data_IF_494600291904
#
_entry.id   IF_494600291904
#
_cell.length_a   1.000
_cell.length_b   1.000
_cell.length_c   1.000
_cell.angle_alpha   90.00
_cell.angle_beta   90.00
_cell.angle_gamma   90.00
#
_symmetry.space_group_name_H-M   'P 1'
#
loop_
_entity.id
_entity.type
_entity.pdbx_description
1 polymer ?
#
# COMPACT_ATOMS: atom_id res chain seq x y z
N UNK A 1 -26.04 0.02 27.55
CA UNK A 1 -24.97 -0.43 27.39
C UNK A 1 -24.01 1.03 28.22
N UNK A 2 -23.26 0.71 29.10
CA UNK A 2 -22.32 1.53 30.04
C UNK A 2 -21.19 2.72 28.62
N UNK A 3 -20.88 3.81 29.04
CA UNK A 3 -20.32 4.57 28.36
C UNK A 3 -18.73 4.08 28.85
N UNK A 4 -18.50 3.05 29.52
CA UNK A 4 -16.92 2.55 28.82
C UNK A 4 -17.28 1.64 27.77
N UNK A 5 -18.38 1.04 27.58
CA UNK A 5 -18.38 -0.05 26.15
C UNK A 5 -18.39 0.65 25.02
N UNK A 6 -19.09 1.69 24.95
CA UNK A 6 -18.83 3.01 23.99
C UNK A 6 -17.41 3.69 23.48
N UNK A 7 -16.78 3.76 24.58
CA UNK A 7 -15.55 4.01 24.74
C UNK A 7 -14.66 3.20 24.03
N UNK A 8 -14.63 1.70 24.44
CA UNK A 8 -14.25 0.41 24.13
C UNK A 8 -14.31 0.28 22.26
N UNK A 9 -15.58 0.47 21.97
CA UNK A 9 -15.78 0.08 20.78
C UNK A 9 -15.24 0.88 19.98
N UNK A 10 -15.00 2.44 20.56
CA UNK A 10 -14.70 3.93 19.44
C UNK A 10 -13.07 3.62 19.14
N UNK A 11 -12.57 3.17 20.37
CA UNK A 11 -10.89 2.52 20.12
C UNK A 11 -10.28 1.78 19.86
N UNK A 12 -11.38 0.65 19.70
CA UNK A 12 -10.83 -0.74 18.76
C UNK A 12 -11.72 -0.36 17.22
N UNK A 13 -12.49 0.42 16.67
CA UNK A 13 -12.82 1.02 15.39
C UNK A 13 -11.92 2.20 15.11
N UNK A 14 -11.03 2.77 16.12
CA UNK A 14 -9.71 4.03 15.66
C UNK A 14 -8.82 3.05 15.67
N UNK A 15 -8.22 1.99 15.93
CA UNK A 15 -7.55 1.48 15.87
C UNK A 15 -7.52 0.13 14.50
N UNK A 16 -8.42 0.42 14.09
CA UNK A 16 -8.19 -0.62 12.95
C UNK A 16 -7.44 -0.12 11.67
N UNK A 17 -6.75 -0.69 11.35
CA UNK A 17 -5.91 -0.35 9.55
C UNK A 17 -6.35 -0.20 8.53
N UNK A 18 -5.71 0.94 8.29
CA UNK A 18 -6.46 1.98 6.99
C UNK A 18 -5.78 0.83 5.63
N UNK A 19 -6.90 0.81 4.86
CA UNK A 19 -6.58 0.49 3.57
C UNK A 19 -7.13 1.53 2.27
N UNK A 20 -6.17 1.40 1.18
CA UNK A 20 -6.15 2.79 0.03
C UNK A 20 -6.31 1.90 -1.06
N UNK A 21 -6.35 2.30 -2.18
CA UNK A 21 -5.98 2.28 -3.26
C UNK A 21 -6.03 0.83 -4.27
N UNK A 22 -6.87 0.58 -3.98
CA UNK A 22 -7.21 -0.87 -4.02
C UNK A 22 -7.03 -1.38 -6.13
N UNK A 23 -5.92 -2.00 -6.31
CA UNK A 23 -5.63 -1.88 -7.71
C UNK A 23 -5.84 -3.42 -8.39
N UNK A 24 -6.83 -4.42 -9.44
CA UNK A 24 -6.66 -5.34 -9.35
C UNK A 24 -4.89 -5.86 -10.72
N UNK A 25 -4.71 -6.62 -10.71
CA UNK A 25 -3.75 -7.14 -11.40
C UNK A 25 -4.18 -7.08 -13.11
N UNK A 26 -3.60 -7.29 -13.69
CA UNK A 26 -4.26 -7.39 -15.52
C UNK A 26 -4.49 -8.64 -15.50
N UNK A 27 -4.19 -9.43 -14.96
CA UNK A 27 -4.84 -10.82 -15.44
C UNK A 27 -5.85 -11.26 -14.16
N UNK A 28 -6.06 -10.59 -13.24
CA UNK A 28 -7.59 -10.18 -12.26
C UNK A 28 -7.32 -11.37 -10.96
N UNK A 29 -5.89 -11.93 -11.06
CA UNK A 29 -5.81 -13.10 -9.74
C UNK A 29 -5.66 -12.02 -8.47
N UNK A 30 -5.03 -11.09 -8.93
CA UNK A 30 -4.05 -10.31 -7.40
C UNK A 30 -5.08 -9.13 -7.21
N UNK A 31 -4.90 -8.24 -5.89
CA UNK A 31 -5.37 -7.12 -5.93
C UNK A 31 -4.19 -6.27 -4.70
N UNK A 32 -3.27 -5.46 -5.50
CA UNK A 32 -2.34 -4.75 -4.99
C UNK A 32 -3.44 -3.31 -4.14
N UNK A 33 -2.56 -3.48 -2.80
CA UNK A 33 -3.25 -2.10 -2.25
C UNK A 33 -2.56 -1.25 -1.18
N UNK A 34 -2.62 -0.41 -0.66
CA UNK A 34 -1.95 0.25 0.28
C UNK A 34 -2.48 -0.21 1.66
N UNK A 35 -1.70 -0.45 2.47
CA UNK A 35 -2.01 -0.63 3.95
C UNK A 35 -1.37 -0.66 5.28
N UNK A 36 -2.22 -0.34 6.15
CA UNK A 36 -0.97 0.58 7.33
C UNK A 36 -1.78 -0.35 8.33
N UNK A 37 -0.61 -1.35 8.14
CA UNK A 37 -0.66 -2.94 9.50
C UNK A 37 0.26 -2.08 10.76
N UNK A 38 1.68 -1.72 10.70
CA UNK A 38 2.88 -1.51 11.15
C UNK A 38 2.82 -0.37 11.74
N UNK A 39 2.20 0.96 10.90
CA UNK A 39 1.92 1.83 11.78
C UNK A 39 2.75 2.93 10.54
N UNK A 40 3.07 2.70 9.16
CA UNK A 40 3.26 3.35 8.26
C UNK A 40 2.10 2.36 6.87
N UNK A 41 2.55 3.24 6.17
CA UNK A 41 1.84 2.72 4.55
C UNK A 41 3.08 1.44 4.32
N UNK A 42 2.30 0.47 3.79
CA UNK A 42 3.26 -0.08 2.67
C UNK A 42 1.88 -0.96 1.99
N UNK A 43 2.69 -0.96 0.47
CA UNK A 43 2.16 -1.31 -0.48
C UNK A 43 2.06 -3.41 0.37
N UNK A 44 0.69 -3.50 -0.49
CA UNK A 44 0.58 -5.21 -0.29
C UNK A 44 0.14 -5.95 -1.60
N UNK A 45 0.10 -7.20 -1.77
CA UNK A 45 -0.97 -7.92 -2.57
C UNK A 45 -1.62 -8.56 -1.69
N UNK A 46 -2.93 -8.75 -1.85
CA UNK A 46 -3.63 -9.37 -1.59
C UNK A 46 -4.50 -10.68 -2.92
N UNK A 47 -4.73 -11.63 -2.49
CA UNK A 47 -5.21 -12.77 -2.65
C UNK A 47 -6.81 -12.74 -2.53
N UNK A 48 -7.84 -12.12 -3.70
CA UNK A 48 -9.27 -11.75 -3.59
C UNK A 48 -10.21 -13.27 -2.90
N UNK A 49 -9.75 -14.35 -3.23
CA UNK A 49 -10.08 -15.79 -3.01
C UNK A 49 -10.25 -15.85 -1.60
N UNK A 50 -9.26 -16.15 -0.77
CA UNK A 50 -9.43 -16.25 0.43
C UNK A 50 -8.79 -14.66 1.69
N UNK A 51 -8.33 -13.61 0.76
CA UNK A 51 -8.26 -12.64 1.79
C UNK A 51 -6.45 -12.57 2.12
N UNK A 52 -5.76 -13.48 1.76
CA UNK A 52 -4.30 -13.73 2.57
C UNK A 52 -3.52 -12.38 1.92
N UNK A 53 -2.61 -12.12 2.39
CA UNK A 53 -1.88 -10.86 2.33
C UNK A 53 -0.58 -10.57 2.67
N UNK A 54 0.60 -10.52 1.00
CA UNK A 54 1.87 -10.90 1.53
C UNK A 54 2.31 -9.17 1.28
N UNK A 55 3.53 -8.78 1.67
CA UNK A 55 3.85 -7.42 2.11
C UNK A 55 4.91 -7.32 0.79
N UNK A 56 5.07 -6.21 0.34
CA UNK A 56 5.47 -5.84 -0.84
C UNK A 56 6.67 -4.66 -0.71
N UNK A 57 6.65 -3.99 0.33
CA UNK A 57 7.29 -2.47 0.33
C UNK A 57 7.36 -2.34 2.09
N UNK A 58 8.53 -1.89 2.45
CA UNK A 58 8.95 -1.77 3.79
C UNK A 58 8.57 -0.08 4.04
N UNK A 59 7.31 0.43 4.03
CA UNK A 59 7.39 1.71 4.21
C UNK A 59 7.84 3.06 3.66
N UNK A 60 8.56 2.56 2.36
CA UNK A 60 9.24 3.31 2.13
C UNK A 60 8.35 3.87 0.57
N UNK A 61 6.82 4.15 0.85
CA UNK A 61 6.11 4.65 0.12
C UNK A 61 5.01 5.55 0.53
N UNK A 62 4.70 7.13 0.20
CA UNK A 62 3.99 8.11 0.33
C UNK A 62 2.75 7.95 1.36
N UNK A 63 2.77 8.28 3.00
CA UNK A 63 1.64 8.78 3.88
C UNK A 63 0.59 9.22 2.97
N UNK A 64 0.79 9.61 1.92
CA UNK A 64 -0.31 10.50 1.14
C UNK A 64 -0.55 9.66 -0.13
N UNK A 65 -1.92 8.93 0.30
CA UNK A 65 -1.79 8.01 -1.09
C UNK A 65 -2.46 8.71 -2.54
N UNK A 66 -2.12 9.81 -2.71
CA UNK A 66 -3.50 10.80 -3.37
C UNK A 66 -2.51 10.50 -4.72
N UNK A 67 -1.16 10.15 -5.16
CA UNK A 67 -0.84 9.52 -6.11
C UNK A 67 -0.95 8.58 -6.85
N UNK A 68 -1.30 7.25 -5.52
CA UNK A 68 -1.49 6.21 -5.76
C UNK A 68 -0.15 5.33 -6.63
N UNK A 69 -0.47 4.65 -7.34
CA UNK A 69 -0.02 3.45 -7.71
C UNK A 69 -0.51 2.83 -9.06
N UNK A 70 0.04 1.80 -9.86
CA UNK A 70 -0.25 1.04 -11.02
C UNK A 70 0.22 -0.10 -11.51
N UNK A 71 -0.52 -1.21 -11.40
CA UNK A 71 0.44 -2.38 -12.56
C UNK A 71 1.08 -1.80 -13.89
N UNK A 72 2.44 -2.70 -14.17
CA UNK A 72 2.65 -2.32 -15.59
C UNK A 72 1.56 -3.63 -16.64
N UNK A 73 1.63 -3.20 -17.52
CA UNK A 73 0.79 -3.90 -18.25
C UNK A 73 1.11 -6.13 -18.31
N UNK A 74 2.55 -6.22 -18.51
CA UNK A 74 2.60 -7.91 -18.09
C UNK A 74 1.81 -8.30 -16.64
N UNK A 75 2.04 -6.90 -15.81
CA UNK A 75 1.24 -7.52 -13.89
C UNK A 75 2.76 -8.24 -13.35
N UNK A 76 3.66 -7.81 -13.51
CA UNK A 76 5.13 -8.14 -12.90
C UNK A 76 5.60 -7.04 -12.23
N UNK A 77 5.13 -6.00 -12.28
CA UNK A 77 5.58 -4.77 -11.85
C UNK A 77 4.50 -3.84 -11.10
N UNK A 78 4.65 -2.80 -10.49
CA UNK A 78 3.83 -1.58 -9.97
C UNK A 78 4.30 -0.79 -10.28
N UNK A 79 4.27 0.43 -10.42
CA UNK A 79 5.35 2.14 -10.82
C UNK A 79 4.12 2.77 -9.43
N UNK A 80 4.87 3.42 -8.24
CA UNK A 80 4.70 4.07 -7.47
C UNK A 80 5.64 4.85 -7.53
N UNK A 81 4.66 6.22 -6.17
CA UNK A 81 6.37 7.17 -5.86
C UNK A 81 7.01 6.46 -4.85
N UNK A 82 8.08 6.72 -4.64
CA UNK A 82 8.78 6.68 -3.12
C UNK A 82 8.98 7.96 -1.93
N UNK A 83 8.67 7.87 -1.38
CA UNK A 83 8.84 8.18 -0.16
C UNK A 83 9.73 7.96 1.30
N UNK A 84 11.12 8.38 1.03
CA UNK A 84 11.89 7.89 1.73
C UNK A 84 12.13 8.38 2.92
N UNK A 85 11.53 8.57 4.64
CA UNK A 85 11.48 9.12 5.49
C UNK A 85 10.65 10.39 5.79
N UNK A 86 10.48 10.91 4.20
CA UNK A 86 9.05 11.98 4.17
C UNK A 86 9.74 12.63 3.02
N UNK A 87 10.88 12.28 2.59
CA UNK A 87 11.60 13.21 1.58
C UNK A 87 10.54 14.17 1.07
N UNK A 88 9.59 13.84 0.36
CA UNK A 88 8.59 14.23 -0.68
C UNK A 88 9.16 14.39 -2.17
N UNK A 89 10.12 13.42 -2.15
CA UNK A 89 10.94 13.82 -3.22
C UNK A 89 9.82 12.02 -4.33
N UNK A 90 8.80 12.61 -5.10
CA UNK A 90 7.94 12.34 -6.01
C UNK A 90 8.77 11.56 -7.52
N UNK A 91 9.50 11.07 -7.21
CA UNK A 91 10.31 10.11 -7.98
C UNK A 91 9.19 8.87 -8.10
N UNK A 92 9.58 8.55 -9.66
CA UNK A 92 8.80 7.20 -10.08
C UNK A 92 10.08 6.07 -10.11
N UNK A 93 9.50 5.33 -9.19
CA UNK A 93 10.05 3.72 -9.07
C UNK A 93 9.03 2.57 -9.80
N UNK A 94 9.87 1.58 -9.91
CA UNK A 94 9.11 0.24 -10.31
C UNK A 94 9.49 -0.44 -9.44
N UNK A 95 8.61 -1.48 -9.15
CA UNK A 95 8.93 -2.79 -7.89
C UNK A 95 8.47 -3.96 -8.38
N UNK A 96 9.49 -4.67 -8.31
CA UNK A 96 8.69 -6.09 -8.86
C UNK A 96 8.13 -7.05 -8.06
N UNK A 97 7.47 -7.75 -7.88
CA UNK A 97 6.59 -8.71 -7.31
C UNK A 97 7.63 -9.44 -5.73
N UNK A 98 8.51 -9.54 -6.36
CA UNK A 98 9.49 -10.22 -5.34
C UNK A 98 9.66 -8.67 -4.42
N UNK A 99 9.90 -7.57 -4.30
CA UNK A 99 10.13 -6.33 -3.67
C UNK A 99 11.32 -5.51 -4.24
N UNK A 100 11.87 -6.12 -5.20
CA UNK A 100 13.23 -5.46 -5.36
C UNK A 100 12.43 -4.22 -6.26
N UNK A 101 13.50 -2.74 -6.25
CA UNK A 101 12.77 -1.52 -7.12
C UNK A 101 14.11 -1.03 -7.49
N UNK A 102 13.72 0.13 -8.58
CA UNK A 102 14.56 0.65 -9.25
C UNK A 102 14.02 2.24 -9.84
N UNK A 103 14.59 3.41 -9.64
CA UNK A 103 14.04 4.63 -10.06
C UNK A 103 13.55 4.34 -12.03
N UNK A 104 12.76 4.88 -12.36
CA UNK A 104 11.78 5.33 -13.50
C UNK A 104 12.68 6.71 -14.20
N UNK A 105 11.77 7.83 -13.11
CA UNK A 105 12.01 8.98 -13.27
C UNK A 105 12.79 9.25 -11.82
N UNK A 106 13.52 10.36 -12.02
CA UNK A 106 14.32 11.18 -10.89
C UNK A 106 13.58 12.36 -11.17
N UNK A 107 13.51 13.11 -9.88
CA UNK A 107 13.36 14.59 -10.30
C UNK A 107 14.36 15.65 -9.76
N UNK A 108 14.84 15.96 -10.60
CA UNK A 108 16.05 17.30 -10.38
C UNK A 108 15.88 18.12 -9.29
#
# INVERSE_FOLDING_TARGET
MSDSDETDVLRELASLPTIASPRVSPDGETVALYYDVTGRNELHLCDPSDGSLEQLSDGDVPRSVRAGFKWDPSGERLYYHRDEAGDEQHDIWAMSLDGDSEPVVEMD
#
